data_IF_616186716263
#
_entry.id   IF_616186716263
#
_cell.length_a   1.000
_cell.length_b   1.000
_cell.length_c   1.000
_cell.angle_alpha   90.00
_cell.angle_beta   90.00
_cell.angle_gamma   90.00
#
_symmetry.space_group_name_H-M   'P 1'
#
loop_
_entity.id
_entity.type
_entity.pdbx_description
1 polymer ?
#
# COMPACT_ATOMS: atom_id res chain seq x y z
N UNK A 1 23.04 37.70 25.58
CA UNK A 1 23.31 36.85 24.05
C UNK A 1 22.31 35.19 24.46
N UNK A 2 21.31 35.16 24.27
CA UNK A 2 20.25 34.53 25.12
C UNK A 2 19.85 33.32 23.69
N UNK A 3 19.80 32.28 23.63
CA UNK A 3 19.38 30.99 23.03
C UNK A 3 18.19 30.75 22.87
N UNK A 4 17.70 30.65 21.62
CA UNK A 4 16.24 30.16 21.60
C UNK A 4 16.15 28.92 21.99
N UNK A 5 14.77 29.02 22.92
CA UNK A 5 14.16 27.42 23.20
C UNK A 5 13.72 26.88 21.98
N UNK A 6 14.58 25.21 21.61
CA UNK A 6 13.70 24.96 20.57
C UNK A 6 12.48 24.45 21.41
N UNK A 7 11.50 24.75 20.88
CA UNK A 7 10.47 23.28 21.56
C UNK A 7 10.03 22.29 20.73
N UNK A 8 10.43 21.24 21.53
CA UNK A 8 10.11 19.88 20.75
C UNK A 8 9.03 19.57 21.36
N UNK A 9 8.19 19.83 20.29
CA UNK A 9 6.44 19.19 20.21
C UNK A 9 7.02 17.91 20.09
N UNK A 10 6.11 17.22 20.95
CA UNK A 10 5.96 16.04 21.49
C UNK A 10 5.16 14.86 20.66
N UNK A 11 5.95 14.68 19.73
CA UNK A 11 5.29 13.49 18.57
C UNK A 11 4.85 12.74 19.87
N UNK A 12 3.23 12.21 19.96
CA UNK A 12 2.37 11.14 20.23
C UNK A 12 2.80 10.04 18.81
N UNK A 13 3.60 9.35 18.90
CA UNK A 13 3.94 8.17 18.16
C UNK A 13 3.31 6.97 19.14
N UNK A 14 2.54 6.00 18.29
CA UNK A 14 1.57 4.87 18.80
C UNK A 14 2.67 3.67 19.25
N UNK A 15 4.04 4.12 18.92
CA UNK A 15 4.81 3.19 19.94
C UNK A 15 4.94 3.06 21.59
N UNK A 16 4.12 1.75 21.48
CA UNK A 16 3.62 1.84 23.48
C UNK A 16 1.91 1.90 23.28
N UNK A 17 1.25 2.34 22.50
CA UNK A 17 0.13 2.34 22.94
C UNK A 17 -1.07 0.82 22.25
N UNK A 18 -1.68 0.31 23.20
CA UNK A 18 -2.87 -0.31 22.49
C UNK A 18 -4.09 0.60 21.79
N UNK A 19 -4.74 -0.79 20.58
CA UNK A 19 -5.68 -0.32 19.49
C UNK A 19 -6.81 0.50 20.54
N UNK A 20 -6.95 -0.08 21.59
CA UNK A 20 -8.02 0.01 22.49
C UNK A 20 -8.21 1.36 23.03
N UNK A 21 -6.56 2.10 23.46
CA UNK A 21 -6.61 3.16 24.02
C UNK A 21 -6.92 4.61 23.51
N UNK A 22 -6.63 4.36 22.18
CA UNK A 22 -6.93 5.56 20.97
C UNK A 22 -8.25 5.98 20.80
N UNK A 23 -8.44 6.97 21.42
CA UNK A 23 -10.08 7.39 21.11
C UNK A 23 -10.55 7.85 19.41
N UNK A 24 -11.55 7.17 19.27
CA UNK A 24 -11.92 6.49 18.29
C UNK A 24 -11.67 5.34 16.92
N UNK A 25 -10.44 5.29 17.33
CA UNK A 25 -9.97 4.03 16.66
C UNK A 25 -9.94 2.46 17.35
N UNK A 26 -10.28 2.97 18.53
CA UNK A 26 -11.06 1.38 19.63
C UNK A 26 -12.30 1.02 19.11
N UNK A 27 -13.24 1.80 18.32
CA UNK A 27 -14.33 1.54 17.79
C UNK A 27 -14.26 1.23 16.13
N UNK A 28 -12.81 1.07 15.66
CA UNK A 28 -12.90 0.13 14.41
C UNK A 28 -11.58 -0.98 14.47
N UNK A 29 -11.57 -1.80 15.26
CA UNK A 29 -10.88 -2.60 15.38
C UNK A 29 -10.57 -3.98 14.06
N UNK A 30 -11.83 -3.78 12.89
CA UNK A 30 -11.40 -4.45 12.25
C UNK A 30 -10.87 -3.82 10.85
N UNK A 31 -10.46 -2.68 11.22
CA UNK A 31 -9.81 -1.84 10.01
C UNK A 31 -8.25 -2.00 10.28
N UNK A 32 -8.10 -2.25 11.68
CA UNK A 32 -6.34 -2.80 11.71
C UNK A 32 -6.42 -4.25 12.20
N UNK A 33 -6.56 -5.34 11.06
CA UNK A 33 -6.28 -6.56 11.47
C UNK A 33 -4.62 -6.71 11.57
N UNK A 34 -4.22 -7.84 12.20
CA UNK A 34 -2.52 -8.48 12.48
C UNK A 34 -1.99 -8.65 11.06
N UNK A 35 -2.91 -9.75 9.94
CA UNK A 35 -2.72 -9.47 8.87
C UNK A 35 -4.10 -9.22 7.95
N UNK A 36 -3.88 -9.11 6.49
CA UNK A 36 -4.78 -9.30 5.27
C UNK A 36 -5.82 -10.47 5.69
N UNK A 37 -7.11 -10.19 5.53
CA UNK A 37 -7.76 -11.41 6.00
C UNK A 37 -7.99 -12.39 4.15
N UNK A 38 -6.93 -11.75 3.31
CA UNK A 38 -7.51 -12.68 2.36
C UNK A 38 -7.69 -11.89 0.61
N UNK A 39 -7.86 -12.48 0.01
CA UNK A 39 -8.51 -12.25 -1.52
C UNK A 39 -9.12 -10.18 -1.32
N UNK A 40 -8.87 -9.24 -1.53
CA UNK A 40 -9.59 -8.11 -1.72
C UNK A 40 -11.50 -8.55 -2.53
N UNK A 41 -12.24 -7.82 -1.59
CA UNK A 41 -13.39 -8.02 -2.31
C UNK A 41 -13.22 -7.47 -4.04
N UNK A 42 -14.73 -7.89 -4.54
CA UNK A 42 -15.00 -7.28 -6.39
C UNK A 42 -14.86 -5.75 -6.14
N UNK A 43 -13.86 -5.28 -6.55
CA UNK A 43 -14.57 -3.98 -6.60
C UNK A 43 -14.73 -3.16 -7.90
N UNK A 44 -15.20 -2.44 -8.48
CA UNK A 44 -15.15 -1.86 -10.44
C UNK A 44 -13.95 -1.52 -10.68
N UNK A 45 -12.50 -1.39 -9.66
CA UNK A 45 -11.41 -0.91 -10.32
C UNK A 45 -10.67 -2.44 -10.07
N UNK A 46 -9.95 -2.71 -11.51
CA UNK A 46 -9.40 -4.03 -11.29
C UNK A 46 -8.18 -2.82 -12.35
N UNK A 47 -6.89 -3.42 -11.80
CA UNK A 47 -6.11 -3.08 -12.77
C UNK A 47 -5.62 -3.79 -13.62
N UNK A 48 -5.01 -3.12 -15.25
CA UNK A 48 -5.03 -3.09 -16.43
C UNK A 48 -3.38 -3.34 -16.19
N UNK A 49 -2.72 -4.52 -17.44
CA UNK A 49 -1.32 -4.11 -17.84
C UNK A 49 -1.38 -4.14 -19.23
N UNK A 50 -1.61 -2.71 -19.52
CA UNK A 50 -1.70 -2.62 -20.84
C UNK A 50 -0.22 -2.37 -21.69
N UNK A 51 -0.11 -3.30 -22.69
CA UNK A 51 1.58 -3.22 -23.36
C UNK A 51 1.79 -2.45 -24.61
N UNK A 52 2.85 -2.28 -24.98
CA UNK A 52 3.45 -1.49 -26.17
C UNK A 52 2.54 -2.92 -27.58
N UNK A 53 2.05 -2.75 -28.19
CA UNK A 53 1.44 -3.51 -29.45
C UNK A 53 2.46 -4.35 -29.96
N UNK A 54 2.69 -5.67 -30.19
CA UNK A 54 3.51 -6.42 -30.83
C UNK A 54 4.66 -7.00 -29.79
N UNK A 55 4.25 -6.13 -28.36
CA UNK A 55 4.87 -6.70 -27.24
C UNK A 55 4.86 -8.46 -27.31
N UNK A 56 6.02 -9.42 -27.25
CA UNK A 56 6.07 -10.62 -26.88
C UNK A 56 6.08 -10.95 -25.65
N UNK A 57 6.11 -12.32 -25.17
CA UNK A 57 5.86 -12.50 -23.47
C UNK A 57 7.55 -12.69 -22.90
N UNK A 58 7.85 -11.71 -21.96
CA UNK A 58 9.23 -11.79 -21.69
C UNK A 58 9.42 -12.71 -20.08
N UNK A 59 10.84 -13.21 -20.29
CA UNK A 59 11.01 -14.28 -19.67
C UNK A 59 12.80 -14.20 -19.13
N UNK A 60 12.96 -14.02 -17.66
CA UNK A 60 14.23 -13.88 -17.48
C UNK A 60 14.20 -15.33 -16.32
N UNK A 61 15.68 -15.52 -16.29
CA UNK A 61 16.45 -16.66 -15.20
C UNK A 61 16.27 -15.82 -14.44
N UNK A 62 15.90 -16.60 -13.39
CA UNK A 62 16.14 -16.50 -11.70
C UNK A 62 17.50 -15.65 -11.09
N UNK A 63 17.41 -15.29 -10.34
CA UNK A 63 19.21 -13.89 -10.13
C UNK A 63 19.10 -15.52 -8.50
N UNK A 64 20.69 -15.50 -8.91
CA UNK A 64 21.70 -16.70 -7.89
C UNK A 64 21.16 -16.05 -6.32
N UNK A 65 20.47 -16.90 -5.78
CA UNK A 65 20.21 -16.30 -4.21
C UNK A 65 20.90 -17.12 -3.32
N UNK A 66 21.58 -16.24 -1.92
CA UNK A 66 22.67 -18.02 -1.58
C UNK A 66 21.32 -18.76 -0.39
N UNK A 67 21.86 -19.36 0.20
CA UNK A 67 21.16 -20.63 1.10
C UNK A 67 20.16 -19.99 2.01
N UNK A 68 21.04 -19.30 2.47
CA UNK A 68 20.10 -18.28 3.78
C UNK A 68 18.89 -17.60 3.29
N UNK A 69 18.82 -16.84 1.90
CA UNK A 69 17.45 -16.64 1.94
C UNK A 69 16.30 -17.62 1.24
N UNK A 70 16.93 -18.79 0.72
CA UNK A 70 15.99 -19.36 0.20
C UNK A 70 14.97 -20.20 1.28
N UNK A 71 15.23 -19.96 2.74
CA UNK A 71 13.81 -20.81 3.27
C UNK A 71 13.17 -19.21 3.82
N UNK A 72 13.48 -18.23 4.32
CA UNK A 72 12.72 -17.09 3.31
C UNK A 72 11.85 -16.76 2.64
N UNK A 73 12.77 -17.41 1.55
CA UNK A 73 11.53 -17.24 0.04
C UNK A 73 10.45 -18.02 0.23
N UNK A 74 10.90 -19.28 0.87
CA UNK A 74 9.83 -20.39 1.06
C UNK A 74 8.81 -19.69 1.58
N UNK A 75 8.94 -19.30 2.80
CA UNK A 75 7.94 -19.15 3.59
C UNK A 75 7.27 -17.97 3.61
N UNK A 76 7.93 -16.71 2.33
CA UNK A 76 6.97 -15.55 1.91
C UNK A 76 6.32 -16.50 0.77
N UNK A 77 6.45 -17.05 -0.18
CA UNK A 77 5.63 -17.79 -1.06
C UNK A 77 4.44 -18.40 -0.33
N UNK A 78 4.93 -19.62 0.35
CA UNK A 78 3.77 -20.33 1.26
C UNK A 78 2.33 -19.26 1.86
N UNK A 79 2.67 -18.21 2.30
CA UNK A 79 1.90 -16.77 2.99
C UNK A 79 1.35 -16.30 2.41
N UNK A 80 2.04 -15.93 0.59
CA UNK A 80 1.31 -15.44 -0.44
C UNK A 80 0.35 -16.38 -1.12
N UNK A 81 0.47 -17.73 -1.45
CA UNK A 81 -0.50 -18.72 -1.85
C UNK A 81 -1.52 -18.89 -0.66
N UNK A 82 -1.62 -19.08 0.73
CA UNK A 82 -2.26 -19.23 1.87
C UNK A 82 -3.42 -18.00 2.03
N UNK A 83 -2.97 -16.91 1.18
CA UNK A 83 -3.75 -15.91 0.94
C UNK A 83 -4.65 -15.82 -0.35
N UNK A 84 -4.10 -16.56 -1.18
CA UNK A 84 -4.61 -16.80 -2.51
C UNK A 84 -4.36 -15.64 -3.72
N UNK A 85 -3.06 -14.68 -3.38
CA UNK A 85 -2.65 -13.62 -3.36
C UNK A 85 -1.30 -13.82 -4.59
N UNK A 86 -1.25 -15.48 -4.93
CA UNK A 86 -0.31 -15.53 -5.71
C UNK A 86 -0.83 -17.27 -6.14
N UNK A 87 -0.93 -17.67 -6.99
CA UNK A 87 -1.01 -19.19 -7.71
C UNK A 87 0.05 -19.67 -8.75
N UNK A 88 0.18 -21.02 -8.84
CA UNK A 88 1.48 -22.05 -9.56
C UNK A 88 0.48 -21.55 -11.01
N UNK A 89 1.76 -21.38 -11.89
CA UNK A 89 0.96 -21.45 -13.48
C UNK A 89 2.21 -22.06 -14.36
N UNK A 90 1.78 -22.62 -15.12
CA UNK A 90 3.04 -22.60 -16.82
C UNK A 90 2.66 -20.97 -17.74
N UNK A 91 3.50 -20.16 -17.85
CA UNK A 91 3.55 -19.35 -18.85
C UNK A 91 4.79 -19.36 -19.51
N UNK A 92 4.60 -18.31 -20.51
CA UNK A 92 6.03 -17.76 -21.04
C UNK A 92 6.42 -16.82 -20.44
N UNK A 93 5.59 -15.83 -19.97
CA UNK A 93 6.39 -15.14 -18.71
C UNK A 93 6.65 -15.32 -17.40
N UNK A 94 7.78 -14.65 -16.95
CA UNK A 94 8.67 -14.75 -15.83
C UNK A 94 9.77 -13.72 -15.67
N UNK A 95 9.13 -12.46 -14.61
CA UNK A 95 9.58 -11.99 -13.89
C UNK A 95 10.96 -12.60 -12.61
N UNK A 96 12.58 -12.40 -12.37
CA UNK A 96 13.17 -12.81 -11.54
C UNK A 96 12.81 -12.08 -10.56
N UNK A 97 12.86 -13.14 -8.85
CA UNK A 97 12.92 -12.65 -7.80
C UNK A 97 13.81 -12.08 -7.08
N UNK A 98 14.26 -10.62 -6.11
CA UNK A 98 15.13 -10.66 -5.60
C UNK A 98 14.34 -10.08 -3.91
N UNK A 99 15.42 -10.18 -3.38
CA UNK A 99 15.05 -9.89 -1.34
C UNK A 99 15.55 -7.96 -1.26
N UNK A 100 14.97 -6.94 -0.62
CA UNK A 100 15.30 -5.92 -0.37
C UNK A 100 15.07 -6.15 1.18
N UNK A 101 16.43 -5.84 1.61
CA UNK A 101 16.40 -5.36 3.28
C UNK A 101 15.83 -4.66 3.70
N UNK A 102 14.82 -4.51 4.72
CA UNK A 102 14.53 -3.05 5.41
C UNK A 102 14.86 -2.60 6.63
N UNK A 103 15.10 -1.41 6.74
CA UNK A 103 15.49 -0.92 8.15
C UNK A 103 15.51 -1.71 9.21
N UNK A 104 14.32 -2.42 9.19
CA UNK A 104 13.81 -2.92 10.75
C UNK A 104 14.62 -4.49 10.58
N UNK A 105 15.56 -4.55 9.50
CA UNK A 105 16.31 -5.99 9.29
C UNK A 105 15.64 -7.45 8.86
N UNK A 106 14.54 -6.88 9.04
CA UNK A 106 13.29 -7.97 7.56
C UNK A 106 13.04 -7.51 6.36
N UNK A 107 13.43 -9.20 5.70
CA UNK A 107 12.95 -8.69 4.29
C UNK A 107 12.21 -8.76 3.79
N UNK A 108 11.74 -8.06 2.62
CA UNK A 108 10.67 -8.02 1.45
C UNK A 108 10.98 -8.70 0.59
N UNK A 109 10.29 -9.82 -0.17
CA UNK A 109 10.33 -10.01 -1.37
C UNK A 109 10.07 -9.29 -2.85
N UNK A 110 10.86 -9.27 -3.73
CA UNK A 110 10.37 -8.34 -4.91
C UNK A 110 10.48 -8.77 -5.95
N UNK A 111 9.71 -8.33 -6.70
CA UNK A 111 9.75 -9.07 -8.14
C UNK A 111 10.14 -8.26 -8.99
N UNK A 112 11.38 -8.13 -9.63
CA UNK A 112 11.60 -7.26 -10.98
C UNK A 112 11.05 -7.32 -11.79
N UNK A 113 10.50 -6.28 -12.23
CA UNK A 113 9.45 -5.82 -13.15
C UNK A 113 9.56 -4.92 -14.09
N UNK A 114 11.06 -4.82 -14.07
CA UNK A 114 11.97 -3.33 -14.58
C UNK A 114 11.48 -3.80 -16.39
N UNK A 115 11.87 -5.09 -17.03
CA UNK A 115 11.24 -5.41 -18.29
C UNK A 115 10.30 -5.29 -18.61
N UNK A 116 9.18 -5.46 -17.92
CA UNK A 116 7.74 -5.68 -18.31
C UNK A 116 7.37 -4.22 -17.73
N UNK A 117 7.66 -3.40 -17.38
CA UNK A 117 7.56 -1.96 -17.50
C UNK A 117 8.15 -0.77 -18.12
N UNK A 118 9.22 -1.19 -18.83
CA UNK A 118 9.96 -0.98 -20.15
C UNK A 118 8.91 -1.02 -21.16
N UNK A 119 8.05 -2.26 -21.62
CA UNK A 119 6.86 -2.57 -22.36
C UNK A 119 5.25 -2.06 -21.79
N UNK A 120 5.04 -1.65 -20.74
CA UNK A 120 4.24 -1.23 -20.55
C UNK A 120 3.52 0.38 -20.25
N UNK A 121 2.40 0.51 -21.02
CA UNK A 121 1.75 1.70 -21.69
C UNK A 121 1.74 2.27 -20.09
N UNK A 122 2.34 3.57 -19.93
CA UNK A 122 2.24 4.51 -18.48
C UNK A 122 0.95 5.08 -18.28
N UNK A 123 0.18 4.83 -17.13
CA UNK A 123 -0.90 5.28 -16.73
C UNK A 123 -0.18 6.96 -16.25
N UNK A 124 -1.22 8.11 -16.80
CA UNK A 124 -0.77 9.00 -17.05
C UNK A 124 -1.59 9.99 -15.56
N UNK A 125 -2.12 9.10 -14.67
CA UNK A 125 -3.33 10.18 -13.62
C UNK A 125 -2.46 10.89 -12.87
N UNK A 126 -2.90 12.03 -12.83
CA UNK A 126 -2.07 12.85 -12.09
C UNK A 126 -2.18 12.58 -10.58
N UNK A 127 -0.50 12.68 -10.06
CA UNK A 127 0.01 12.41 -8.91
C UNK A 127 -0.18 13.55 -8.08
N UNK A 128 -0.64 13.58 -7.14
CA UNK A 128 -0.76 15.22 -6.49
C UNK A 128 0.66 15.89 -5.63
N UNK A 129 0.59 17.30 -6.02
CA UNK A 129 2.07 17.79 -5.58
C UNK A 129 2.06 17.84 -3.93
N UNK A 130 3.48 18.09 -3.65
CA UNK A 130 3.26 18.07 -1.92
C UNK A 130 3.25 19.54 -1.68
N UNK A 131 3.21 20.47 -2.42
CA UNK A 131 3.02 22.20 -2.20
C UNK A 131 0.92 21.97 -2.11
N UNK A 132 0.22 21.71 -2.96
CA UNK A 132 -0.53 21.89 -2.49
C UNK A 132 -1.41 21.35 -1.24
N UNK A 133 -0.84 20.46 -0.74
CA UNK A 133 -1.24 19.72 0.95
C UNK A 133 -0.92 20.51 2.08
N UNK A 134 0.56 21.23 1.69
CA UNK A 134 0.65 22.58 2.75
C UNK A 134 -0.15 23.18 2.24
N UNK A 135 -0.97 23.67 1.31
CA UNK A 135 -2.00 24.89 1.04
C UNK A 135 -2.82 24.12 1.98
N UNK A 136 -4.14 23.20 1.73
CA UNK A 136 -4.92 22.82 2.48
C UNK A 136 -4.80 22.24 3.64
N UNK A 137 -3.63 22.25 4.36
CA UNK A 137 -3.65 21.75 5.77
C UNK A 137 -3.62 23.61 6.62
N UNK A 138 -3.78 24.44 5.81
CA UNK A 138 -3.29 25.79 6.54
C UNK A 138 -4.21 26.13 7.33
N UNK A 139 -3.47 26.08 8.79
CA UNK A 139 -4.54 26.37 10.07
C UNK A 139 -5.04 25.38 10.95
N UNK A 140 -4.94 23.97 10.72
CA UNK A 140 -4.87 22.75 10.98
C UNK A 140 -4.16 22.73 12.31
N UNK A 141 -4.32 21.88 13.43
CA UNK A 141 -3.80 21.90 14.83
C UNK A 141 -3.73 20.17 15.13
N UNK A 142 -4.23 18.99 14.89
CA UNK A 142 -4.35 18.31 14.99
C UNK A 142 -4.55 17.47 13.55
N UNK A 143 -3.85 16.23 13.84
CA UNK A 143 -3.37 15.25 12.63
C UNK A 143 -3.26 13.83 13.25
N UNK A 144 -3.98 12.82 11.75
CA UNK A 144 -3.75 11.69 11.30
C UNK A 144 -3.26 10.97 10.70
N UNK A 145 -2.32 10.06 10.63
CA UNK A 145 -1.50 9.39 9.79
C UNK A 145 -2.36 8.15 9.51
N UNK A 146 -2.66 7.60 8.71
CA UNK A 146 -3.11 6.40 8.38
C UNK A 146 -2.37 5.76 7.26
N UNK A 147 -1.83 4.28 7.61
CA UNK A 147 -0.88 3.76 6.61
C UNK A 147 -1.39 2.59 6.39
N UNK A 148 -2.18 2.59 4.88
CA UNK A 148 -2.37 1.28 4.47
C UNK A 148 -1.53 -0.62 4.30
N UNK A 149 -1.94 -1.29 5.05
CA UNK A 149 -1.49 -2.50 5.45
C UNK A 149 -1.47 -3.16 4.08
N UNK A 150 -0.15 -3.36 3.20
CA UNK A 150 -0.11 -3.71 2.23
C UNK A 150 -1.28 -3.48 1.08
N UNK A 151 -1.03 -2.05 0.81
CA UNK A 151 -1.85 -1.32 0.16
C UNK A 151 -2.47 -1.98 -0.94
N UNK A 152 -1.03 -1.94 -1.86
CA UNK A 152 -0.96 -2.85 -3.35
C UNK A 152 -1.74 -4.14 -3.54
N UNK A 153 -1.65 -5.15 -2.60
CA UNK A 153 -2.51 -6.38 -2.35
C UNK A 153 -3.83 -6.66 -2.10
N UNK A 154 -4.72 -4.86 -2.10
CA UNK A 154 -5.93 -5.02 -1.65
C UNK A 154 -7.12 -4.56 -3.28
N UNK A 155 -5.96 -4.59 -4.16
CA UNK A 155 -6.08 -4.37 -5.47
C UNK A 155 -6.31 -5.77 -6.23
N UNK A 156 -6.95 -6.02 -7.43
CA UNK A 156 -7.12 -7.17 -8.01
C UNK A 156 -6.49 -6.47 -9.54
N UNK A 157 -6.10 -7.65 -10.08
CA UNK A 157 -6.02 -7.63 -11.50
C UNK A 157 -6.26 -8.35 -12.19
N UNK A 158 -6.70 -7.39 -13.32
CA UNK A 158 -7.44 -8.16 -14.52
C UNK A 158 -7.12 -9.45 -15.03
N UNK A 159 -8.33 -10.38 -14.92
CA UNK A 159 -8.05 -11.84 -15.58
C UNK A 159 -6.66 -12.11 -16.71
N UNK A 160 -7.02 -11.36 -17.69
CA UNK A 160 -6.19 -11.49 -18.81
C UNK A 160 -5.23 -10.66 -18.79
N UNK A 161 -4.83 -9.96 -17.57
CA UNK A 161 -3.10 -9.11 -16.84
C UNK A 161 -2.52 -10.15 -16.18
N UNK A 162 -3.08 -11.13 -15.55
CA UNK A 162 -3.10 -11.67 -14.39
C UNK A 162 -1.57 -12.42 -14.83
N UNK A 163 -1.09 -13.44 -16.16
CA UNK A 163 -0.22 -14.15 -16.50
C UNK A 163 1.46 -13.37 -17.02
N UNK A 164 0.68 -11.74 -16.88
CA UNK A 164 1.79 -10.79 -17.21
C UNK A 164 2.93 -10.65 -15.72
N UNK A 165 2.37 -10.97 -14.98
CA UNK A 165 3.34 -10.52 -13.31
C UNK A 165 3.95 -12.25 -12.86
N UNK A 166 3.51 -13.12 -14.30
CA UNK A 166 4.67 -14.33 -13.53
C UNK A 166 5.84 -14.02 -12.96
N UNK A 167 6.15 -15.22 -12.14
CA UNK A 167 7.58 -14.64 -11.68
C UNK A 167 8.16 -15.81 -11.44
N UNK A 168 9.39 -15.99 -11.41
CA UNK A 168 10.13 -17.37 -11.26
C UNK A 168 10.75 -17.57 -9.86
N UNK A 169 10.71 -18.52 -9.11
CA UNK A 169 11.57 -18.48 -8.12
C UNK A 169 12.30 -19.72 -8.23
N UNK A 170 12.81 -20.48 -7.39
CA UNK A 170 13.99 -21.83 -7.11
C UNK A 170 12.31 -22.80 -6.95
N UNK A 171 11.41 -22.52 -6.25
CA UNK A 171 10.21 -23.24 -5.72
C UNK A 171 9.32 -23.69 -7.02
N UNK A 172 9.81 -22.98 -8.33
CA UNK A 172 8.38 -23.01 -9.24
C UNK A 172 7.88 -21.65 -9.55
N UNK A 173 7.28 -21.67 -11.14
CA UNK A 173 6.65 -20.26 -11.35
C UNK A 173 5.00 -20.14 -10.97
N UNK A 174 4.87 -18.72 -10.91
CA UNK A 174 3.66 -18.10 -9.95
C UNK A 174 3.24 -16.73 -10.42
N UNK A 175 2.06 -16.63 -10.49
CA UNK A 175 1.39 -15.16 -11.02
C UNK A 175 0.71 -14.37 -9.75
N UNK A 176 0.25 -13.33 -9.80
CA UNK A 176 0.05 -12.67 -9.03
C UNK A 176 -1.68 -12.21 -9.50
N UNK A 177 -2.63 -12.81 -8.36
CA UNK A 177 -3.70 -12.50 -8.81
C UNK A 177 -4.41 -11.09 -7.87
N UNK A 178 -3.63 -10.14 -7.31
CA UNK A 178 -3.86 -9.10 -6.63
C UNK A 178 -2.85 -7.86 -7.25
N UNK A 179 -2.86 -7.16 -6.98
CA UNK A 179 -1.85 -5.55 -7.60
C UNK A 179 -0.04 -6.03 -7.04
N UNK A 180 0.55 -6.13 -7.38
CA UNK A 180 2.30 -6.50 -7.44
C UNK A 180 3.08 -5.10 -6.80
N UNK A 181 3.76 -5.01 -5.80
CA UNK A 181 4.85 -4.38 -5.76
C UNK A 181 5.96 -4.71 -7.05
N UNK A 182 6.25 -2.93 -7.55
CA UNK A 182 7.28 -2.80 -8.39
C UNK A 182 6.56 -2.79 -10.07
N UNK A 183 5.08 -2.94 -10.49
CA UNK A 183 4.55 -2.79 -11.19
C UNK A 183 4.61 -1.15 -11.46
N UNK A 184 4.42 -0.87 -13.11
CA UNK A 184 4.94 0.63 -12.84
C UNK A 184 3.68 1.23 -12.94
N UNK A 185 2.36 0.96 -12.96
CA UNK A 185 0.73 1.62 -12.70
C UNK A 185 0.31 1.81 -11.46
N UNK A 186 1.24 1.06 -11.07
CA UNK A 186 0.38 0.15 -9.61
C UNK A 186 0.27 1.57 -8.66
N UNK A 187 1.01 2.84 -8.58
CA UNK A 187 0.58 4.36 -7.76
C UNK A 187 -0.58 4.98 -8.34
N UNK A 188 -0.72 5.03 -9.67
CA UNK A 188 -2.22 5.28 -10.06
C UNK A 188 -2.88 4.72 -10.24
N UNK A 189 -2.93 3.70 -10.15
CA UNK A 189 -4.47 2.69 -9.77
C UNK A 189 -4.59 2.98 -8.07
N UNK A 190 -4.10 2.50 -7.51
CA UNK A 190 -3.72 3.00 -6.00
C UNK A 190 -4.70 4.61 -5.46
N UNK A 191 -3.75 5.34 -6.01
CA UNK A 191 -4.66 6.99 -6.04
C UNK A 191 -5.87 7.24 -6.67
N UNK A 192 -6.24 6.49 -7.78
CA UNK A 192 -7.34 6.47 -8.21
C UNK A 192 -8.68 6.10 -7.38
N UNK A 193 -8.16 4.62 -6.98
CA UNK A 193 -8.73 4.10 -5.84
C UNK A 193 -9.06 4.93 -4.08
N UNK A 194 -8.35 5.45 -3.61
CA UNK A 194 -8.00 6.36 -2.60
C UNK A 194 -9.33 7.93 -2.67
N UNK A 195 -9.33 8.40 -4.79
CA UNK A 195 -10.19 9.18 -4.68
C UNK A 195 -10.90 8.69 -4.81
N UNK A 196 -11.84 7.93 -5.28
CA UNK A 196 -12.88 7.70 -5.50
C UNK A 196 -13.57 7.26 -3.96
N UNK A 197 -12.29 6.64 -3.07
CA UNK A 197 -13.19 6.41 -1.54
C UNK A 197 -13.66 7.44 -1.57
N UNK A 198 -12.45 8.57 -1.21
CA UNK A 198 -12.46 10.07 -0.36
C UNK A 198 -12.98 11.29 -0.71
N UNK A 199 -13.24 10.97 -2.14
CA UNK A 199 -13.82 12.09 -3.22
C UNK A 199 -14.43 13.08 -2.43
N UNK A 200 -15.14 13.26 -1.30
CA UNK A 200 -16.22 13.50 -1.08
C UNK A 200 -15.48 14.88 0.36
N UNK A 201 -13.84 13.73 1.09
CA UNK A 201 -13.10 14.79 2.30
C UNK A 201 -12.01 15.43 1.33
N UNK A 202 -12.08 15.44 0.62
CA UNK A 202 -10.77 16.09 -0.55
C UNK A 202 -11.38 17.79 -0.15
N UNK A 203 -9.95 18.51 0.13
CA UNK A 203 -9.80 19.59 -0.03
C UNK A 203 -10.63 20.20 1.80
N UNK A 204 -11.19 19.15 2.03
CA UNK A 204 -11.88 19.99 3.86
C UNK A 204 -10.98 19.25 4.51
N UNK A 205 -10.94 17.61 5.00
CA UNK A 205 -9.89 17.32 5.94
C UNK A 205 -9.16 16.26 5.90
N UNK A 206 -9.22 15.42 4.69
CA UNK A 206 -8.19 14.46 4.00
C UNK A 206 -7.44 15.23 2.74
N UNK A 207 -6.48 14.42 3.11
CA UNK A 207 -5.10 14.18 2.07
C UNK A 207 -4.61 12.79 1.70
N UNK A 208 -4.50 12.13 0.20
CA UNK A 208 -3.50 11.51 0.82
C UNK A 208 -2.41 11.49 -0.63
N UNK A 209 -1.59 10.45 -0.10
CA UNK A 209 -0.40 10.38 -0.85
C UNK A 209 -0.69 8.92 -1.51
N UNK A 210 -0.52 8.23 -2.10
CA UNK A 210 0.05 7.06 -2.52
C UNK A 210 -0.59 6.22 -1.22
N UNK A 211 -0.02 5.42 -0.48
CA UNK A 211 -0.34 4.30 0.54
C UNK A 211 -0.72 5.40 1.97
N UNK A 212 -0.77 6.80 2.51
CA UNK A 212 -0.51 7.37 3.33
C UNK A 212 -2.02 7.92 3.05
N UNK A 213 -3.09 8.06 4.04
CA UNK A 213 -3.93 8.81 4.82
C UNK A 213 -3.37 9.75 5.42
N UNK A 214 -3.82 11.46 5.42
CA UNK A 214 -3.80 12.41 6.51
C UNK A 214 -4.75 13.19 6.55
N UNK A 215 -5.31 12.92 7.65
CA UNK A 215 -6.32 13.55 8.71
C UNK A 215 -6.09 14.66 8.86
N UNK A 216 -6.54 15.80 8.81
CA UNK A 216 -6.62 16.87 9.54
C UNK A 216 -7.31 17.89 10.00
N UNK A 217 -6.96 18.50 11.13
CA UNK A 217 -8.27 19.17 11.83
C UNK A 217 -8.39 20.24 12.43
N UNK A 218 -8.81 21.25 12.49
CA UNK A 218 -8.63 22.69 13.30
C UNK A 218 -8.86 22.60 14.92
N UNK A 219 -9.55 21.49 15.64
CA UNK A 219 -9.62 21.31 17.02
C UNK A 219 -10.02 19.73 17.14
N UNK A 220 -9.96 19.05 18.37
CA UNK A 220 -9.90 17.84 18.59
C UNK A 220 -11.38 17.28 18.59
N UNK A 221 -11.98 18.61 18.47
CA UNK A 221 -13.61 17.90 18.17
C UNK A 221 -14.32 17.56 17.05
N UNK A 222 -13.17 18.53 16.14
CA UNK A 222 -13.87 17.94 14.76
C UNK A 222 -12.94 16.98 14.48
N UNK A 223 -11.39 17.15 14.38
CA UNK A 223 -10.73 15.69 14.45
C UNK A 223 -11.77 14.37 14.88
N UNK A 224 -12.07 14.14 15.63
CA UNK A 224 -12.90 13.12 16.54
C UNK A 224 -13.84 12.68 15.27
N UNK A 225 -14.71 13.77 14.54
CA UNK A 225 -15.69 13.15 13.60
C UNK A 225 -15.46 13.24 12.16
N UNK A 226 -14.08 13.56 11.83
CA UNK A 226 -13.15 13.75 10.83
C UNK A 226 -12.67 12.24 11.01
N UNK A 227 -11.70 11.92 12.17
CA UNK A 227 -11.28 10.45 12.23
C UNK A 227 -12.44 9.15 12.06
N UNK A 228 -13.59 9.34 12.81
CA UNK A 228 -14.64 8.52 12.39
C UNK A 228 -14.85 8.25 10.87
N UNK A 229 -15.18 9.50 10.31
CA UNK A 229 -15.97 8.99 8.77
C UNK A 229 -14.70 8.71 8.14
N UNK A 230 -13.37 8.95 7.95
CA UNK A 230 -12.47 8.24 7.58
C UNK A 230 -12.42 6.47 7.89
N UNK A 231 -12.27 5.83 8.89
CA UNK A 231 -12.41 4.67 9.17
C UNK A 231 -13.80 4.49 8.96
N UNK A 232 -14.84 5.24 8.67
CA UNK A 232 -15.57 4.17 8.71
C UNK A 232 -15.69 3.89 6.85
N UNK A 233 -15.25 5.04 6.07
CA UNK A 233 -14.84 4.40 4.76
C UNK A 233 -14.21 3.36 4.60
N UNK A 234 -12.91 3.39 5.04
CA UNK A 234 -11.71 2.50 5.06
C UNK A 234 -12.86 0.89 4.84
N UNK A 235 -13.47 0.90 6.47
CA UNK A 235 -14.60 -0.49 6.82
C UNK A 235 -15.52 -0.89 5.63
N UNK A 236 -15.78 0.66 5.21
CA UNK A 236 -16.93 0.43 4.09
C UNK A 236 -16.18 -0.56 2.62
N UNK A 237 -14.89 -0.01 2.76
CA UNK A 237 -15.09 0.06 1.32
C UNK A 237 -13.94 -1.49 1.21
N UNK A 238 -13.42 -2.38 2.92
CA UNK A 238 -12.92 -3.32 3.57
C UNK A 238 -11.34 -2.82 2.94
N UNK A 239 -10.64 -1.68 3.01
CA UNK A 239 -9.26 -1.71 3.28
C UNK A 239 -9.03 -1.54 4.84
N UNK A 240 -8.13 -2.06 4.61
CA UNK A 240 -7.04 -2.15 5.99
C UNK A 240 -5.59 -1.49 6.15
N UNK A 241 -5.73 -0.86 7.10
CA UNK A 241 -4.53 -0.25 7.70
C UNK A 241 -3.55 -1.17 8.93
N UNK A 242 -2.38 -0.49 9.14
CA UNK A 242 -1.11 -1.03 9.83
C UNK A 242 -1.20 -0.31 10.58
N UNK A 243 -1.57 -0.66 11.71
CA UNK A 243 -2.06 -0.10 12.78
C UNK A 243 -0.29 0.59 13.41
N UNK A 244 0.29 0.06 13.55
CA UNK A 244 1.88 -0.11 14.03
C UNK A 244 2.73 0.84 13.09
N UNK A 245 2.38 1.52 12.28
CA UNK A 245 2.69 2.50 11.08
C UNK A 245 1.67 3.58 11.23
N UNK A 246 0.94 3.96 11.82
CA UNK A 246 -0.53 4.73 11.68
C UNK A 246 -0.32 5.61 13.01
N UNK A 247 -0.19 7.03 13.33
CA UNK A 247 -0.11 8.30 14.13
C UNK A 247 -1.46 8.92 14.43
N UNK A 248 -2.14 8.85 15.44
CA UNK A 248 -3.34 9.57 15.76
C UNK A 248 -3.01 10.84 16.71
N UNK A 249 -3.43 11.64 16.46
CA UNK A 249 -3.45 12.74 17.68
C UNK A 249 -2.42 13.45 17.56
N UNK A 250 -1.53 13.50 17.01
CA UNK A 250 -0.42 14.79 16.48
C UNK A 250 -1.02 16.02 16.83
N UNK A 251 -0.36 16.96 17.26
CA UNK A 251 0.00 18.69 17.04
C UNK A 251 1.03 19.04 16.76
#
# INVERSE_FOLDING_TARGET
>A
VGTPSTNSGTVNSVEGKALEDIRVVSDFPGVFPEDLPGMPPDCDIEISIDLIPGTDPISKRPYRMDVKYLAELKKQIEELLSKGFIRPISSPWGAPTLFIDKKDGSRRLCIDYRSLNEVTIKNKYPLPQIEDFFDQMRGAKVFSKIDLRSGYHQLKIRMEDIPKTAFTSRYGLYEFTVMSFGLTNTPAYFMYLMNKVFMEYFDKFVVVFIDDILVFSRSEEEHEEHLRLVLQKLREHQLYDKFSKCDFWLK
#
